data_IF_812961080077
#
_entry.id   IF_812961080077
#
_cell.length_a   1.000
_cell.length_b   1.000
_cell.length_c   1.000
_cell.angle_alpha   90.00
_cell.angle_beta   90.00
_cell.angle_gamma   90.00
#
_symmetry.space_group_name_H-M   'P 1'
#
loop_
_entity.id
_entity.type
_entity.pdbx_description
1 polymer ?
#
# COMPACT_ATOMS: atom_id res chain seq x y z
N UNK A 1 3.79 -21.39 4.73
CA UNK A 1 3.50 -22.12 3.31
C UNK A 1 4.37 -23.31 2.65
N UNK A 2 4.05 -24.40 2.02
CA UNK A 2 5.02 -25.59 1.93
C UNK A 2 4.26 -26.35 1.11
N UNK A 3 5.35 -26.80 0.16
CA UNK A 3 4.59 -27.67 -0.89
C UNK A 3 4.36 -29.51 -0.46
N UNK A 4 5.38 -29.56 0.54
CA UNK A 4 5.56 -31.00 0.88
C UNK A 4 5.41 -31.32 2.52
N UNK A 5 5.25 -30.43 3.40
CA UNK A 5 4.41 -30.63 4.21
C UNK A 5 5.55 -30.45 5.57
N UNK A 6 6.71 -30.26 4.96
CA UNK A 6 8.42 -29.98 5.29
C UNK A 6 8.86 -28.61 5.43
N UNK A 7 9.56 -28.61 4.57
CA UNK A 7 10.30 -27.08 4.33
C UNK A 7 9.01 -25.98 4.28
N UNK A 8 8.77 -24.82 5.18
CA UNK A 8 8.04 -24.04 4.76
C UNK A 8 8.73 -22.85 4.88
N UNK A 9 8.02 -22.04 3.64
CA UNK A 9 8.54 -20.46 3.62
C UNK A 9 7.80 -19.48 4.60
N UNK A 10 8.12 -18.99 4.89
CA UNK A 10 7.36 -17.55 5.43
C UNK A 10 6.56 -16.80 4.36
N UNK A 11 5.35 -16.17 4.77
CA UNK A 11 4.60 -15.53 3.58
C UNK A 11 4.94 -14.01 3.87
N UNK A 12 4.52 -13.04 3.53
CA UNK A 12 4.04 -11.53 3.29
C UNK A 12 5.28 -10.92 4.04
N UNK A 13 6.67 -11.49 3.76
CA UNK A 13 8.22 -11.04 4.49
C UNK A 13 7.96 -11.54 6.02
N UNK A 14 6.92 -12.27 6.30
CA UNK A 14 6.97 -12.43 7.83
C UNK A 14 6.54 -11.21 8.42
N UNK A 15 5.77 -10.49 8.09
CA UNK A 15 4.90 -9.75 8.92
C UNK A 15 3.39 -9.86 8.64
N UNK A 16 2.87 -9.11 9.65
CA UNK A 16 1.49 -9.67 10.29
C UNK A 16 0.33 -10.24 8.87
N UNK A 17 -0.54 -11.45 8.47
CA UNK A 17 -1.28 -10.92 7.65
C UNK A 17 -2.57 -10.55 8.21
N UNK A 18 -2.91 -10.48 9.49
CA UNK A 18 -4.11 -10.23 9.94
C UNK A 18 -3.95 -9.51 11.24
N UNK A 19 -4.75 -8.22 11.68
CA UNK A 19 -4.27 -7.52 13.27
C UNK A 19 -6.02 -7.44 13.63
N UNK A 20 -5.85 -8.42 14.54
CA UNK A 20 -7.37 -8.24 15.19
C UNK A 20 -7.45 -7.08 15.84
N UNK A 21 -9.03 -6.55 16.15
CA UNK A 21 -9.30 -5.14 17.14
C UNK A 21 -10.17 -5.57 18.28
N UNK A 22 -9.16 -4.73 18.60
CA UNK A 22 -9.55 -4.99 20.68
C UNK A 22 -9.09 -5.55 21.36
N UNK A 23 -7.84 -6.38 21.04
CA UNK A 23 -6.40 -6.90 21.34
C UNK A 23 -5.44 -6.83 21.03
N UNK A 24 -4.09 -7.13 21.71
CA UNK A 24 -3.02 -6.83 21.04
C UNK A 24 -2.62 -7.79 20.43
N UNK A 25 -3.09 -9.13 20.34
CA UNK A 25 -1.89 -10.21 19.68
C UNK A 25 -3.18 -11.57 19.46
N UNK A 26 -3.00 -12.25 18.62
CA UNK A 26 -3.51 -13.54 18.52
C UNK A 26 -3.11 -14.95 18.75
N UNK A 27 -3.13 -15.41 19.83
CA UNK A 27 -2.55 -16.64 20.45
C UNK A 27 -3.04 -17.87 19.63
N UNK A 28 -1.55 -18.60 19.14
CA UNK A 28 -1.88 -19.93 18.61
C UNK A 28 -3.45 -20.34 17.62
N UNK A 29 -3.31 -19.54 16.36
CA UNK A 29 -3.97 -19.37 15.31
C UNK A 29 -4.12 -20.57 14.70
N UNK A 30 -5.78 -21.04 14.23
CA UNK A 30 -5.81 -22.15 13.53
C UNK A 30 -7.28 -22.05 12.87
N UNK A 31 -6.62 -22.38 11.25
CA UNK A 31 -7.42 -22.35 10.27
C UNK A 31 -8.44 -23.68 10.30
N UNK A 32 -9.41 -23.28 9.75
CA UNK A 32 -10.48 -24.88 9.26
C UNK A 32 -11.54 -24.51 8.20
N UNK A 33 -11.82 -25.49 7.58
CA UNK A 33 -13.32 -25.30 6.39
C UNK A 33 -14.50 -25.47 6.95
N UNK A 34 -15.22 -24.84 6.56
CA UNK A 34 -16.66 -24.80 6.42
C UNK A 34 -17.54 -25.33 5.37
N UNK A 35 -18.05 -26.20 6.05
CA UNK A 35 -19.48 -27.38 5.55
C UNK A 35 -20.08 -26.76 3.58
N UNK A 36 -19.90 -25.21 3.51
CA UNK A 36 -20.70 -24.29 2.86
C UNK A 36 -19.06 -24.17 1.56
N UNK A 37 -18.08 -24.76 1.95
CA UNK A 37 -16.62 -24.48 1.06
C UNK A 37 -16.20 -23.01 1.33
N UNK A 38 -16.34 -22.25 2.37
CA UNK A 38 -16.03 -21.26 2.94
C UNK A 38 -14.79 -21.35 4.03
N UNK A 39 -13.79 -20.47 4.53
CA UNK A 39 -12.92 -21.14 5.80
C UNK A 39 -13.00 -20.00 6.92
N UNK A 40 -12.52 -20.52 8.29
CA UNK A 40 -12.81 -19.77 9.38
C UNK A 40 -11.16 -19.64 10.13
N UNK A 41 -11.07 -18.76 10.70
CA UNK A 41 -9.96 -18.29 11.47
C UNK A 41 -10.74 -18.54 13.03
N UNK A 42 -9.32 -19.52 14.04
CA UNK A 42 -9.90 -19.06 15.51
C UNK A 42 -8.35 -18.86 16.12
N UNK A 43 -8.89 -18.22 16.85
CA UNK A 43 -7.23 -17.33 17.98
C UNK A 43 -7.97 -17.54 19.42
N UNK A 44 -6.46 -17.60 20.21
CA UNK A 44 -7.12 -17.11 21.68
C UNK A 44 -6.89 -15.67 21.85
N UNK A 45 -7.34 -15.39 22.60
CA UNK A 45 -7.26 -13.64 23.02
C UNK A 45 -5.86 -13.70 24.11
N UNK A 46 -4.71 -12.76 23.34
CA UNK A 46 -3.60 -13.07 24.49
C UNK A 46 -3.37 -14.04 25.37
N UNK A 47 -3.85 -15.24 25.17
CA UNK A 47 -3.56 -16.44 25.89
C UNK A 47 -3.84 -16.13 27.46
N UNK A 48 -4.98 -14.98 27.87
CA UNK A 48 -5.21 -14.58 28.28
C UNK A 48 -7.02 -14.49 29.16
N UNK A 49 -7.67 -15.07 27.92
CA UNK A 49 -9.11 -14.42 27.85
C UNK A 49 -9.71 -16.10 28.15
N UNK A 50 -11.04 -16.43 28.80
CA UNK A 50 -12.23 -16.91 28.46
C UNK A 50 -12.44 -17.44 27.18
N UNK A 51 -12.04 -16.42 26.42
CA UNK A 51 -13.13 -16.20 24.30
C UNK A 51 -11.63 -16.38 23.90
N UNK A 52 -12.43 -16.92 22.83
CA UNK A 52 -12.01 -16.90 21.50
C UNK A 52 -12.31 -15.70 20.26
N UNK A 53 -11.35 -15.36 19.38
CA UNK A 53 -11.90 -14.01 18.13
C UNK A 53 -11.60 -15.61 17.03
N UNK A 54 -13.16 -15.23 16.37
CA UNK A 54 -13.14 -16.24 14.91
C UNK A 54 -13.17 -14.69 13.62
N UNK A 55 -12.64 -15.35 12.94
CA UNK A 55 -12.97 -14.32 11.49
C UNK A 55 -13.28 -15.50 10.57
N UNK A 56 -13.85 -14.74 9.41
CA UNK A 56 -14.52 -15.71 8.37
C UNK A 56 -13.52 -15.32 6.98
N UNK A 57 -13.41 -16.05 6.17
CA UNK A 57 -12.83 -16.12 4.75
C UNK A 57 -13.65 -16.67 4.10
N UNK A 58 -13.58 -16.04 2.62
CA UNK A 58 -13.98 -17.08 1.58
C UNK A 58 -13.38 -17.51 0.49
N UNK A 59 -11.71 -16.95 0.92
CA UNK A 59 -10.68 -17.10 -0.19
C UNK A 59 -9.38 -17.41 0.96
N UNK A 60 -9.38 -17.55 1.97
CA UNK A 60 -7.39 -17.16 2.50
C UNK A 60 -6.78 -16.49 2.38
N UNK A 61 -7.34 -15.34 1.63
CA UNK A 61 -6.49 -13.83 1.56
C UNK A 61 -7.03 -12.78 2.40
N UNK A 62 -8.22 -12.88 2.63
CA UNK A 62 -9.26 -11.75 3.61
C UNK A 62 -9.55 -12.43 4.25
N UNK A 63 -9.60 -12.13 5.79
CA UNK A 63 -10.51 -12.25 6.43
C UNK A 63 -10.96 -11.14 7.70
N UNK A 64 -12.59 -11.27 7.55
CA UNK A 64 -13.57 -10.46 8.01
C UNK A 64 -14.72 -11.01 9.23
N UNK A 65 -15.29 -9.90 9.67
CA UNK A 65 -16.72 -10.57 10.47
C UNK A 65 -15.84 -10.73 11.36
N UNK A 66 -15.14 -10.21 12.01
CA UNK A 66 -14.35 -10.48 13.75
C UNK A 66 -15.61 -10.31 14.54
N UNK A 67 -15.22 -12.08 15.35
CA UNK A 67 -16.10 -11.69 16.48
C UNK A 67 -15.48 -12.55 17.83
N UNK A 68 -16.21 -12.15 18.86
CA UNK A 68 -15.86 -13.08 19.81
C UNK A 68 -16.95 -14.36 20.38
N UNK A 69 -16.06 -15.21 20.61
CA UNK A 69 -17.14 -16.18 21.64
C UNK A 69 -16.72 -16.86 22.62
N UNK A 70 -17.35 -17.02 23.93
CA UNK A 70 -16.95 -17.45 24.75
C UNK A 70 -17.26 -18.96 25.17
N UNK A 71 -16.36 -19.60 25.25
CA UNK A 71 -16.03 -20.95 25.52
C UNK A 71 -16.65 -22.28 27.00
N UNK A 72 -16.44 -21.15 27.54
CA UNK A 72 -16.78 -21.34 29.17
C UNK A 72 -17.42 -20.50 30.10
N UNK A 73 -18.20 -20.32 31.34
CA UNK A 73 -18.74 -19.69 32.15
C UNK A 73 -17.96 -19.69 33.25
N UNK A 74 -16.81 -20.31 33.38
CA UNK A 74 -16.35 -20.91 34.64
C UNK A 74 -14.80 -19.70 34.63
N UNK A 75 -14.31 -19.24 33.65
CA UNK A 75 -13.10 -18.19 33.65
C UNK A 75 -11.96 -18.97 33.66
N UNK A 76 -11.87 -19.73 32.78
CA UNK A 76 -10.74 -20.84 32.10
C UNK A 76 -10.54 -20.04 31.42
N UNK A 77 -8.92 -19.93 31.64
CA UNK A 77 -8.49 -19.20 30.42
C UNK A 77 -8.11 -20.34 29.23
N UNK A 78 -8.80 -19.97 28.03
CA UNK A 78 -8.55 -20.53 26.65
C UNK A 78 -7.09 -20.52 25.99
N UNK A 79 -6.65 -21.59 25.38
CA UNK A 79 -5.15 -21.79 24.86
C UNK A 79 -5.55 -22.87 23.42
N UNK A 80 -4.63 -22.57 22.59
CA UNK A 80 -4.64 -23.70 21.53
C UNK A 80 -6.00 -23.90 21.07
N UNK A 81 -6.78 -23.00 20.69
CA UNK A 81 -8.17 -22.90 20.11
C UNK A 81 -7.92 -23.89 18.94
N UNK A 82 -9.36 -25.04 18.41
CA UNK A 82 -8.73 -25.62 17.07
C UNK A 82 -10.43 -26.03 16.87
N UNK A 83 -11.26 -25.75 15.58
CA UNK A 83 -12.23 -25.95 14.97
C UNK A 83 -11.98 -27.01 14.16
N UNK A 84 -13.70 -28.19 14.29
CA UNK A 84 -13.66 -28.82 13.37
C UNK A 84 -15.19 -29.09 13.01
N UNK A 85 -15.38 -28.90 11.71
CA UNK A 85 -16.61 -29.58 11.51
C UNK A 85 -17.10 -30.82 11.30
N UNK A 86 -17.99 -31.23 12.09
CA UNK A 86 -18.20 -32.72 12.83
C UNK A 86 -19.29 -33.36 11.57
N UNK A 87 -19.33 -34.40 10.37
CA UNK A 87 -20.57 -34.33 9.83
C UNK A 87 -21.85 -34.98 10.08
N UNK A 88 -20.92 -36.00 11.22
CA UNK A 88 -22.14 -36.52 11.74
C UNK A 88 -23.09 -35.87 12.95
N UNK A 89 -22.63 -34.60 13.69
CA UNK A 89 -23.95 -34.38 14.33
C UNK A 89 -23.78 -32.83 13.65
N UNK A 90 -23.72 -32.41 12.30
CA UNK A 90 -23.60 -31.22 11.63
C UNK A 90 -23.25 -29.94 12.36
N UNK A 91 -22.49 -30.61 13.56
CA UNK A 91 -21.96 -29.09 14.33
C UNK A 91 -20.70 -28.71 14.33
N UNK A 92 -19.76 -27.79 14.59
CA UNK A 92 -18.23 -27.43 14.80
C UNK A 92 -18.22 -28.08 16.14
N UNK A 93 -17.39 -28.87 16.31
CA UNK A 93 -16.78 -29.16 17.20
C UNK A 93 -14.88 -28.25 17.50
N UNK A 94 -15.50 -27.25 18.98
CA UNK A 94 -14.28 -26.53 18.90
C UNK A 94 -13.53 -27.32 20.29
N UNK A 95 -11.97 -27.68 19.50
CA UNK A 95 -10.82 -28.17 21.25
C UNK A 95 -10.11 -27.13 20.81
N UNK A 96 -10.28 -26.81 22.55
CA UNK A 96 -9.63 -26.34 23.28
C UNK A 96 -8.13 -26.53 24.56
N UNK A 97 -7.28 -25.83 25.05
CA UNK A 97 -6.35 -26.11 26.64
C UNK A 97 -7.25 -25.63 27.25
N UNK A 98 -7.17 -25.14 28.43
CA UNK A 98 -7.38 -24.95 29.61
C UNK A 98 -6.13 -24.46 30.45
N UNK A 99 -6.16 -23.26 30.72
CA UNK A 99 -5.25 -22.61 31.71
C UNK A 99 -4.86 -23.11 32.89
N UNK A 100 -6.13 -24.22 33.18
CA UNK A 100 -5.77 -25.45 34.61
C UNK A 100 -5.18 -27.01 34.11
N UNK A 101 -4.76 -26.75 33.18
CA UNK A 101 -3.92 -27.76 32.48
C UNK A 101 -4.52 -28.90 31.52
N UNK A 102 -6.21 -29.06 31.48
CA UNK A 102 -7.06 -29.44 31.09
C UNK A 102 -7.11 -29.27 28.92
N UNK A 103 -8.00 -30.40 28.98
CA UNK A 103 -8.52 -30.42 27.18
C UNK A 103 -9.58 -30.41 27.16
N UNK A 104 -10.35 -30.04 26.61
CA UNK A 104 -11.81 -29.21 26.27
C UNK A 104 -12.21 -29.30 24.96
N UNK A 105 -13.66 -29.71 25.05
CA UNK A 105 -14.45 -29.38 23.74
C UNK A 105 -15.63 -28.60 24.02
N UNK A 106 -16.03 -28.24 23.23
CA UNK A 106 -17.14 -27.16 22.92
C UNK A 106 -17.91 -27.51 22.00
N UNK A 107 -19.26 -27.70 21.75
CA UNK A 107 -19.72 -27.74 20.36
C UNK A 107 -21.23 -27.00 20.40
N UNK A 108 -20.44 -26.32 18.59
CA UNK A 108 -21.68 -24.84 18.24
C UNK A 108 -22.49 -25.27 17.25
N UNK A 109 -23.79 -25.21 16.69
CA UNK A 109 -24.10 -24.66 15.21
C UNK A 109 -23.50 -23.62 14.41
N UNK A 110 -23.61 -22.45 14.63
CA UNK A 110 -23.26 -21.22 14.34
C UNK A 110 -22.35 -20.24 14.67
N UNK A 111 -21.25 -20.87 15.60
CA UNK A 111 -19.96 -20.10 15.69
C UNK A 111 -20.43 -19.30 16.94
N UNK A 112 -21.81 -18.85 17.17
CA UNK A 112 -22.26 -17.62 18.15
C UNK A 112 -22.37 -18.06 19.75
N UNK A 113 -23.06 -19.34 19.47
CA UNK A 113 -23.41 -19.80 20.90
C UNK A 113 -22.90 -21.36 21.19
N UNK A 114 -22.38 -21.82 22.28
CA UNK A 114 -21.65 -23.26 22.37
C UNK A 114 -22.34 -23.60 23.62
N UNK A 115 -21.93 -25.16 23.64
CA UNK A 115 -22.59 -26.17 24.81
C UNK A 115 -21.97 -26.00 26.11
N UNK A 116 -21.80 -26.55 27.14
CA UNK A 116 -20.93 -26.40 28.17
C UNK A 116 -19.83 -27.13 27.93
N UNK A 117 -18.80 -26.81 28.10
CA UNK A 117 -17.33 -27.42 27.58
C UNK A 117 -16.94 -29.14 28.33
N UNK A 118 -16.79 -29.91 27.95
CA UNK A 118 -16.81 -31.08 28.08
C UNK A 118 -15.18 -31.67 28.09
N UNK A 119 -14.77 -32.54 29.50
CA UNK A 119 -13.01 -32.87 29.62
C UNK A 119 -13.30 -33.73 27.92
N UNK A 120 -11.34 -33.57 27.69
CA UNK A 120 -11.63 -34.73 26.52
C UNK A 120 -9.71 -35.00 26.44
N UNK A 121 -9.62 -36.09 25.87
CA UNK A 121 -8.06 -35.96 25.70
C UNK A 121 -7.33 -35.85 24.53
N UNK A 122 -8.00 -34.88 23.42
CA UNK A 122 -7.52 -34.25 22.40
C UNK A 122 -6.69 -33.57 22.36
N UNK A 123 -5.49 -33.40 21.90
CA UNK A 123 -4.51 -32.46 22.01
C UNK A 123 -4.20 -31.53 20.69
N UNK A 124 -4.18 -30.36 20.57
CA UNK A 124 -3.12 -30.25 19.03
C UNK A 124 -1.99 -30.48 19.05
N UNK A 125 -2.18 -31.12 17.80
CA UNK A 125 -0.70 -32.00 17.06
C UNK A 125 0.39 -30.87 17.22
N UNK A 126 1.56 -31.13 17.51
CA UNK A 126 2.66 -29.95 17.38
C UNK A 126 3.25 -30.67 15.69
N UNK A 127 3.76 -29.57 15.28
CA UNK A 127 4.54 -29.61 14.01
C UNK A 127 5.98 -29.27 14.16
N UNK A 128 6.58 -30.22 13.67
CA UNK A 128 8.35 -30.24 13.48
C UNK A 128 7.97 -29.22 12.13
N UNK A 129 8.02 -28.10 11.24
CA UNK A 129 8.13 -27.66 10.52
C UNK A 129 9.69 -26.92 10.39
N UNK A 130 10.82 -26.83 9.53
CA UNK A 130 11.99 -26.34 9.26
C UNK A 130 11.04 -24.96 8.89
N UNK A 131 11.20 -23.43 9.15
CA UNK A 131 11.17 -22.51 9.16
C UNK A 131 12.31 -21.28 8.93
N UNK A 132 11.92 -20.96 7.70
CA UNK A 132 13.58 -19.76 7.81
C UNK A 132 13.79 -19.01 9.22
N UNK A 133 15.10 -18.70 9.49
CA UNK A 133 15.58 -18.38 10.64
C UNK A 133 14.93 -16.87 11.12
N UNK A 134 14.54 -15.94 10.34
CA UNK A 134 13.60 -14.80 11.00
C UNK A 134 12.10 -14.88 11.53
N UNK A 135 11.69 -16.23 11.00
CA UNK A 135 10.76 -16.60 11.22
C UNK A 135 10.18 -17.01 12.95
N UNK A 136 9.00 -15.88 13.43
CA UNK A 136 8.89 -16.73 15.02
C UNK A 136 7.80 -17.65 15.30
N UNK A 137 8.59 -18.81 16.12
CA UNK A 137 7.65 -19.96 16.13
C UNK A 137 6.89 -19.64 17.53
N UNK A 138 5.74 -19.82 17.04
CA UNK A 138 4.98 -20.24 18.43
C UNK A 138 3.76 -21.60 17.42
N UNK A 139 3.42 -21.87 18.74
CA UNK A 139 2.59 -23.22 18.44
C UNK A 139 1.56 -23.10 16.88
N UNK A 140 2.21 -23.37 15.88
CA UNK A 140 1.28 -23.24 14.63
C UNK A 140 0.25 -24.84 14.43
N UNK A 141 -0.78 -24.84 14.10
CA UNK A 141 -1.40 -25.56 12.78
C UNK A 141 -1.16 -25.68 11.90
N UNK A 142 -1.18 -27.19 11.56
CA UNK A 142 -0.77 -27.60 9.91
C UNK A 142 -2.38 -27.04 9.65
N UNK A 143 -2.63 -26.74 8.20
CA UNK A 143 -3.78 -26.89 7.93
C UNK A 143 -3.54 -27.04 6.48
N UNK A 144 -3.95 -28.02 5.77
CA UNK A 144 -3.57 -28.67 4.25
C UNK A 144 -4.81 -27.72 2.99
N UNK A 145 -4.23 -27.47 2.30
CA UNK A 145 -4.61 -26.65 1.22
C UNK A 145 -4.60 -28.02 -0.33
N UNK A 146 -5.64 -27.38 -1.09
CA UNK A 146 -5.44 -27.97 -2.72
C UNK A 146 -4.87 -26.84 -3.30
N UNK A 147 -4.14 -27.33 -4.25
CA UNK A 147 -3.23 -26.77 -5.67
C UNK A 147 -3.99 -25.42 -5.62
N UNK A 148 -5.03 -24.87 -5.59
CA UNK A 148 -5.91 -23.82 -5.97
C UNK A 148 -5.27 -22.75 -5.00
N UNK A 149 -5.57 -22.95 -3.95
CA UNK A 149 -5.31 -22.46 -2.86
C UNK A 149 -4.09 -22.26 -2.27
N UNK A 150 -3.03 -23.05 -2.80
CA UNK A 150 -1.66 -23.23 -2.40
C UNK A 150 -0.95 -21.85 -2.93
N UNK A 151 -1.45 -21.76 -4.84
CA UNK A 151 -1.23 -20.55 -5.79
C UNK A 151 -1.46 -19.74 -5.55
N UNK A 152 -2.84 -19.40 -4.95
CA UNK A 152 -3.74 -18.27 -5.01
C UNK A 152 -3.10 -17.10 -3.53
N UNK A 153 -2.56 -18.08 -2.20
CA UNK A 153 -1.57 -17.77 -1.19
C UNK A 153 -0.39 -17.55 -1.61
N UNK A 154 0.28 -17.75 -2.41
CA UNK A 154 1.50 -18.04 -2.68
C UNK A 154 1.92 -16.62 -3.98
N UNK A 155 0.72 -16.61 -4.65
CA UNK A 155 0.82 -15.39 -5.59
C UNK A 155 0.06 -13.99 -4.58
N UNK A 156 -0.79 -14.33 -3.56
CA UNK A 156 -0.93 -12.97 -2.30
C UNK A 156 0.18 -12.61 -1.86
N UNK A 157 0.77 -12.97 -1.15
CA UNK A 157 1.50 -13.24 0.12
C UNK A 157 3.27 -13.90 0.24
N UNK A 158 3.07 -14.56 -1.30
CA UNK A 158 5.13 -14.70 -1.29
C UNK A 158 5.48 -14.11 -1.82
N UNK A 159 7.18 -14.35 -1.78
CA UNK A 159 8.13 -13.40 -1.93
C UNK A 159 7.79 -13.37 -3.01
N UNK A 160 7.46 -11.90 -4.32
CA UNK A 160 7.90 -11.48 -5.33
C UNK A 160 9.05 -11.72 -6.21
N UNK A 161 8.97 -12.36 -7.41
CA UNK A 161 10.04 -13.02 -8.12
C UNK A 161 9.88 -12.89 -9.82
N UNK A 162 10.56 -13.16 -10.14
CA UNK A 162 10.41 -12.72 -12.48
C UNK A 162 10.14 -14.55 -12.06
N UNK A 163 8.53 -15.08 -13.19
CA UNK A 163 8.20 -16.20 -13.51
C UNK A 163 8.57 -16.15 -15.22
N UNK A 164 8.34 -14.88 -16.01
CA UNK A 164 9.01 -14.98 -17.25
C UNK A 164 9.01 -13.62 -17.89
N UNK A 165 9.97 -13.44 -19.06
CA UNK A 165 9.87 -12.28 -19.45
C UNK A 165 9.21 -12.10 -21.18
N UNK A 166 8.40 -11.59 -21.51
CA UNK A 166 7.28 -11.18 -22.51
C UNK A 166 8.51 -10.87 -23.66
N UNK A 167 9.12 -11.43 -25.16
CA UNK A 167 9.63 -11.48 -26.06
C UNK A 167 9.28 -12.07 -27.03
N UNK A 168 8.55 -11.58 -28.03
CA UNK A 168 8.01 -11.77 -28.99
C UNK A 168 9.08 -12.49 -30.33
N UNK A 169 9.23 -13.02 -31.21
CA UNK A 169 9.88 -13.55 -32.33
C UNK A 169 9.81 -12.53 -33.74
N UNK A 170 10.48 -11.94 -33.81
CA UNK A 170 10.93 -10.97 -35.06
C UNK A 170 10.90 -11.39 -36.42
N UNK A 171 9.78 -11.06 -37.57
CA UNK A 171 10.27 -11.72 -38.76
C UNK A 171 10.22 -10.13 -39.85
N UNK A 172 11.11 -10.31 -40.24
CA UNK A 172 11.68 -8.93 -41.52
C UNK A 172 12.06 -9.94 -43.01
N UNK A 173 12.28 -9.14 -43.72
CA UNK A 173 12.60 -9.74 -45.04
C UNK A 173 13.94 -9.70 -45.11
N UNK A 174 14.27 -10.08 -46.37
CA UNK A 174 15.94 -10.31 -46.41
C UNK A 174 16.15 -9.19 -46.80
N UNK A 175 17.64 -8.60 -45.99
CA UNK A 175 18.01 -6.92 -46.36
C UNK A 175 17.04 -5.93 -45.90
N UNK A 176 16.07 -6.24 -44.72
CA UNK A 176 15.61 -5.33 -43.92
C UNK A 176 16.38 -5.54 -42.68
N UNK A 177 16.28 -4.38 -42.40
CA UNK A 177 17.06 -4.05 -41.12
C UNK A 177 16.45 -4.92 -39.50
N UNK A 178 16.70 -5.62 -38.84
CA UNK A 178 16.07 -6.44 -37.24
C UNK A 178 16.64 -4.93 -36.34
N UNK A 179 14.99 -4.73 -35.96
CA UNK A 179 15.33 -3.84 -34.51
C UNK A 179 15.00 -4.93 -33.36
N UNK A 180 15.67 -4.69 -32.36
CA UNK A 180 15.70 -5.21 -30.74
C UNK A 180 15.03 -4.35 -30.14
N UNK A 181 14.11 -4.93 -29.75
CA UNK A 181 13.60 -3.54 -28.20
C UNK A 181 14.65 -3.77 -27.06
N UNK A 182 14.59 -2.27 -26.56
CA UNK A 182 15.91 -2.19 -25.89
C UNK A 182 14.91 -1.95 -24.59
N UNK A 183 13.82 -2.26 -24.46
CA UNK A 183 12.76 -2.62 -22.99
C UNK A 183 12.02 -4.36 -23.77
N UNK A 184 12.03 -4.70 -22.21
CA UNK A 184 11.33 -6.08 -22.11
C UNK A 184 10.49 -6.21 -21.03
N UNK A 185 8.70 -6.59 -20.97
CA UNK A 185 8.13 -7.27 -20.35
C UNK A 185 8.54 -8.15 -19.13
N UNK A 186 8.74 -8.31 -17.86
CA UNK A 186 9.11 -8.69 -16.91
C UNK A 186 8.24 -9.14 -16.01
N UNK A 187 7.36 -10.41 -16.06
CA UNK A 187 6.13 -10.77 -15.69
C UNK A 187 6.79 -11.45 -14.28
N UNK A 188 5.60 -11.33 -13.20
CA UNK A 188 6.17 -11.47 -11.68
C UNK A 188 5.26 -12.29 -11.25
N UNK A 189 5.24 -13.13 -10.01
CA UNK A 189 4.65 -14.36 -9.38
C UNK A 189 3.52 -13.78 -8.92
N UNK A 190 3.13 -12.73 -9.10
CA UNK A 190 1.93 -12.22 -8.67
C UNK A 190 0.89 -11.52 -10.08
N UNK A 191 1.60 -12.13 -11.30
CA UNK A 191 0.79 -11.61 -12.08
C UNK A 191 1.42 -10.07 -12.37
N UNK A 192 1.94 -9.35 -12.16
CA UNK A 192 2.40 -7.85 -12.58
C UNK A 192 3.55 -7.91 -13.37
N UNK A 193 3.51 -6.92 -14.14
CA UNK A 193 4.68 -6.54 -15.43
C UNK A 193 5.63 -5.45 -15.02
N UNK A 194 6.31 -5.34 -15.75
CA UNK A 194 7.46 -4.29 -14.95
C UNK A 194 8.33 -4.01 -16.61
N UNK A 195 8.52 -3.02 -17.23
CA UNK A 195 8.94 -2.72 -18.54
C UNK A 195 10.97 -2.25 -18.17
N UNK A 196 11.46 -3.39 -18.44
CA UNK A 196 12.80 -3.52 -17.83
C UNK A 196 14.00 -3.36 -19.36
N UNK A 197 15.02 -2.54 -19.08
CA UNK A 197 15.69 -2.53 -20.36
C UNK A 197 16.48 -4.05 -20.21
N UNK A 198 17.13 -4.51 -21.50
CA UNK A 198 17.85 -5.38 -22.06
C UNK A 198 19.27 -5.19 -22.85
N UNK A 199 20.15 -5.93 -22.77
CA UNK A 199 21.48 -5.88 -23.17
C UNK A 199 21.52 -7.19 -24.06
N UNK A 200 21.19 -7.39 -25.57
CA UNK A 200 21.35 -7.74 -26.19
C UNK A 200 22.47 -8.56 -26.68
N UNK A 201 22.67 -9.85 -26.66
CA UNK A 201 23.80 -10.68 -27.33
C UNK A 201 24.12 -10.85 -28.74
N UNK A 202 23.91 -10.18 -29.51
CA UNK A 202 23.75 -10.90 -31.21
C UNK A 202 25.03 -11.76 -31.77
N UNK A 203 26.07 -11.90 -30.96
CA UNK A 203 26.60 -13.33 -31.16
C UNK A 203 26.91 -12.77 -32.22
N UNK A 204 27.72 -11.49 -32.57
CA UNK A 204 28.32 -10.93 -33.60
C UNK A 204 27.05 -10.71 -35.29
N UNK A 205 26.00 -10.87 -34.91
CA UNK A 205 25.38 -10.80 -36.49
C UNK A 205 25.37 -9.08 -36.71
N UNK A 206 25.35 -9.36 -38.20
CA UNK A 206 25.23 -7.80 -38.77
C UNK A 206 23.61 -7.57 -39.03
N UNK A 207 22.62 -6.83 -37.83
CA UNK A 207 21.77 -7.06 -38.26
C UNK A 207 20.66 -6.35 -38.85
N UNK A 208 21.78 -5.48 -39.69
CA UNK A 208 20.98 -4.38 -40.64
C UNK A 208 21.33 -5.39 -42.18
N UNK A 209 22.20 -6.63 -41.71
CA UNK A 209 22.16 -7.61 -43.24
C UNK A 209 22.24 -8.90 -42.79
N UNK A 210 21.16 -9.41 -42.72
CA UNK A 210 21.01 -10.72 -41.82
C UNK A 210 20.63 -11.63 -43.52
N UNK A 211 21.53 -12.51 -43.53
CA UNK A 211 20.92 -13.67 -44.87
C UNK A 211 19.41 -14.08 -44.78
N UNK A 212 19.17 -15.04 -45.56
CA UNK A 212 17.59 -15.77 -44.92
C UNK A 212 17.93 -16.59 -43.92
N UNK A 213 17.14 -16.90 -43.28
CA UNK A 213 17.74 -18.01 -42.17
C UNK A 213 16.74 -17.77 -40.82
N UNK A 214 17.01 -18.87 -40.03
CA UNK A 214 16.63 -18.35 -38.45
C UNK A 214 17.60 -18.24 -37.72
N UNK A 215 17.79 -17.22 -37.20
CA UNK A 215 18.71 -16.52 -35.88
C UNK A 215 18.06 -16.42 -34.18
N UNK A 216 19.14 -16.98 -33.43
CA UNK A 216 18.41 -17.03 -31.84
C UNK A 216 19.13 -15.72 -31.10
N UNK A 217 19.02 -14.70 -30.57
CA UNK A 217 19.70 -13.64 -30.00
C UNK A 217 19.23 -14.39 -28.17
N UNK A 218 20.03 -14.15 -27.37
CA UNK A 218 19.95 -13.81 -25.96
C UNK A 218 20.18 -12.95 -25.53
N UNK A 219 19.12 -11.93 -24.27
CA UNK A 219 19.38 -10.66 -23.82
C UNK A 219 19.61 -10.86 -22.41
N UNK A 220 20.47 -9.37 -21.64
CA UNK A 220 19.97 -10.12 -20.18
C UNK A 220 19.66 -8.55 -19.69
N UNK A 221 18.73 -8.97 -18.59
CA UNK A 221 17.89 -7.45 -18.31
C UNK A 221 18.33 -7.01 -17.24
N UNK A 222 18.66 -5.63 -17.82
CA UNK A 222 19.01 -4.66 -16.43
C UNK A 222 18.05 -4.39 -15.31
N UNK A 223 18.29 -5.01 -14.68
CA UNK A 223 17.84 -5.06 -12.96
C UNK A 223 18.58 -4.22 -12.68
N UNK A 224 17.83 -2.64 -11.90
CA UNK A 224 18.29 -1.94 -10.91
C UNK A 224 17.75 -2.90 -9.55
N UNK A 225 19.15 -2.74 -9.17
CA UNK A 225 18.30 -3.63 -7.43
C UNK A 225 18.21 -3.00 -6.57
N UNK A 226 19.54 -1.95 -6.68
CA UNK A 226 19.33 -1.03 -5.70
C UNK A 226 18.89 0.42 -5.36
N UNK A 227 18.12 0.85 -5.01
CA UNK A 227 18.07 2.52 -4.81
C UNK A 227 18.97 3.04 -3.29
N UNK A 228 19.33 4.39 -4.38
CA UNK A 228 19.92 5.41 -3.25
C UNK A 228 19.45 4.96 -2.23
N UNK A 229 19.63 5.55 -0.66
CA UNK A 229 19.45 5.46 0.32
C UNK A 229 20.19 6.25 1.15
N UNK A 230 19.74 7.49 1.64
CA UNK A 230 18.41 8.43 1.22
C UNK A 230 18.49 8.78 -0.24
N UNK A 231 17.28 8.81 -0.57
CA UNK A 231 17.02 9.18 -2.15
C UNK A 231 17.81 10.48 -2.26
N UNK A 232 16.76 11.40 -1.02
CA UNK A 232 17.24 12.73 -1.21
C UNK A 232 17.12 13.05 0.54
N UNK A 233 18.08 14.05 1.18
CA UNK A 233 18.09 14.33 2.19
C UNK A 233 16.99 15.34 2.42
N UNK A 234 16.60 15.80 4.34
CA UNK A 234 15.90 16.74 4.38
C UNK A 234 14.49 17.35 3.19
N UNK A 235 14.20 15.80 2.88
CA UNK A 235 12.72 15.73 2.44
C UNK A 235 11.43 14.61 2.87
N UNK A 236 10.50 15.68 3.55
CA UNK A 236 9.53 14.70 4.09
C UNK A 236 8.59 14.77 2.98
N UNK A 237 8.16 13.34 2.70
CA UNK A 237 6.66 13.15 2.01
C UNK A 237 6.97 13.11 0.45
N UNK A 238 7.87 12.26 0.69
CA UNK A 238 8.67 12.27 -0.88
C UNK A 238 7.45 12.46 -2.45
N UNK A 239 7.32 13.02 -3.03
CA UNK A 239 6.37 12.44 -4.32
C UNK A 239 7.50 12.62 -5.38
N UNK A 240 7.11 11.27 -6.48
CA UNK A 240 7.73 11.18 -7.63
C UNK A 240 7.26 10.71 -9.05
N UNK A 241 7.47 10.93 -10.07
CA UNK A 241 6.25 11.24 -11.21
C UNK A 241 7.13 10.73 -12.53
N UNK A 242 6.80 9.63 -13.18
CA UNK A 242 7.45 9.95 -14.44
C UNK A 242 7.00 10.09 -15.68
N UNK A 243 7.62 11.03 -16.43
CA UNK A 243 7.37 11.41 -17.37
C UNK A 243 7.73 10.91 -18.70
N UNK A 244 6.69 10.11 -19.18
CA UNK A 244 6.68 9.31 -20.51
C UNK A 244 7.01 9.83 -21.95
N UNK A 245 6.64 11.10 -21.94
CA UNK A 245 6.66 11.77 -23.12
C UNK A 245 8.78 12.47 -23.09
N UNK A 246 9.23 12.50 -21.78
CA UNK A 246 10.53 13.06 -21.98
C UNK A 246 11.18 11.98 -21.46
N UNK A 247 10.69 11.08 -20.75
CA UNK A 247 11.60 9.86 -20.35
C UNK A 247 12.36 9.79 -19.43
N UNK A 248 11.77 10.79 -18.04
CA UNK A 248 12.39 12.02 -17.02
C UNK A 248 11.98 11.27 -16.38
N UNK A 249 12.22 11.53 -14.82
CA UNK A 249 11.24 11.42 -13.34
C UNK A 249 11.57 12.98 -12.97
N UNK A 250 10.27 13.50 -12.29
CA UNK A 250 10.30 14.41 -11.51
C UNK A 250 10.03 14.49 -10.15
N UNK A 251 10.86 14.61 -9.19
CA UNK A 251 10.49 14.59 -7.51
C UNK A 251 10.26 15.93 -6.88
N UNK A 252 9.82 16.19 -6.24
CA UNK A 252 9.54 16.87 -5.31
C UNK A 252 9.54 16.16 -3.88
N UNK A 253 9.18 17.41 -2.66
CA UNK A 253 8.85 16.66 -1.11
C UNK A 253 8.73 18.08 -0.34
N UNK A 254 8.35 17.60 0.99
CA UNK A 254 8.53 19.04 1.58
C UNK A 254 9.67 18.92 2.36
N UNK A 255 10.05 20.77 1.77
CA UNK A 255 11.42 20.98 1.70
C UNK A 255 12.05 21.11 3.35
N UNK A 256 12.65 21.00 3.95
CA UNK A 256 12.99 20.75 5.55
C UNK A 256 14.57 21.10 5.28
N UNK A 257 14.76 22.52 5.03
CA UNK A 257 16.54 22.74 4.84
C UNK A 257 17.15 22.76 6.47
N UNK A 258 18.53 22.82 6.05
CA UNK A 258 19.28 22.76 7.51
C UNK A 258 18.92 23.65 8.59
N UNK A 259 18.77 24.70 7.91
CA UNK A 259 18.34 26.15 8.93
C UNK A 259 17.03 25.69 9.91
N UNK A 260 16.05 24.94 9.29
CA UNK A 260 14.79 24.75 9.93
C UNK A 260 15.45 23.60 11.28
N UNK A 261 16.27 22.83 11.07
CA UNK A 261 16.47 22.09 12.43
C UNK A 261 16.47 22.89 13.66
N UNK A 262 16.72 24.62 13.81
CA UNK A 262 17.31 25.25 14.56
C UNK A 262 15.91 26.21 14.86
N UNK A 263 14.55 25.68 14.30
CA UNK A 263 13.09 26.31 14.47
C UNK A 263 12.81 27.82 13.96
N UNK A 264 13.60 27.76 12.22
CA UNK A 264 13.34 29.11 12.12
C UNK A 264 13.15 28.79 10.40
N UNK A 265 12.05 28.57 9.76
CA UNK A 265 11.91 28.67 8.31
C UNK A 265 11.44 27.37 7.82
N UNK A 266 11.49 26.35 8.16
CA UNK A 266 11.21 25.03 7.83
C UNK A 266 9.75 25.72 6.69
N UNK A 267 9.94 24.29 5.68
CA UNK A 267 9.25 24.38 4.92
C UNK A 267 8.63 25.66 4.02
N UNK A 268 9.13 26.51 3.33
CA UNK A 268 9.56 27.86 3.41
C UNK A 268 9.49 27.63 1.37
N UNK A 269 9.47 27.43 0.93
CA UNK A 269 9.57 27.06 -0.27
C UNK A 269 9.46 25.22 -0.86
N UNK A 270 9.15 25.44 -2.59
CA UNK A 270 8.56 24.85 -3.35
C UNK A 270 9.74 24.24 -4.00
N UNK A 271 10.83 22.79 -4.29
CA UNK A 271 11.65 22.51 -4.99
C UNK A 271 11.51 21.06 -5.88
N UNK A 272 12.04 20.99 -6.58
CA UNK A 272 11.40 20.07 -7.75
C UNK A 272 13.15 19.42 -8.45
N UNK A 273 13.29 18.26 -8.70
CA UNK A 273 14.27 17.59 -9.16
C UNK A 273 14.23 17.13 -10.84
N UNK A 274 15.06 17.04 -11.31
CA UNK A 274 14.29 16.16 -12.61
C UNK A 274 15.97 15.23 -12.82
N UNK A 275 15.43 13.94 -13.45
CA UNK A 275 16.93 13.07 -13.73
C UNK A 275 16.26 11.89 -14.41
N UNK A 276 17.07 11.49 -14.92
CA UNK A 276 16.84 10.15 -16.16
C UNK A 276 16.32 9.21 -15.56
N UNK A 277 16.87 8.65 -13.93
CA UNK A 277 16.57 7.44 -13.05
C UNK A 277 16.12 7.74 -11.40
N UNK A 278 15.72 7.09 -11.10
CA UNK A 278 15.12 7.19 -9.75
C UNK A 278 16.33 7.76 -8.84
N UNK A 279 17.46 6.75 -9.23
CA UNK A 279 19.02 6.78 -8.43
C UNK A 279 19.65 8.34 -8.70
N UNK A 280 19.30 8.85 -9.91
CA UNK A 280 20.18 10.44 -10.02
C UNK A 280 19.47 11.26 -9.58
N UNK A 281 18.06 10.78 -8.57
CA UNK A 281 17.44 12.28 -8.35
C UNK A 281 18.43 12.66 -7.10
N UNK A 282 19.33 11.69 -6.27
CA UNK A 282 20.35 11.94 -5.49
C UNK A 282 21.02 13.06 -5.85
N UNK A 283 21.60 13.08 -6.96
CA UNK A 283 22.35 14.06 -7.55
C UNK A 283 21.86 15.37 -7.82
N UNK A 284 20.82 15.20 -8.52
CA UNK A 284 20.51 15.71 -9.77
C UNK A 284 20.09 17.83 -8.67
N UNK A 285 20.11 18.06 -9.92
CA UNK A 285 19.93 19.95 -9.41
C UNK A 285 18.34 19.76 -8.56
N UNK A 286 18.53 20.86 -8.10
CA UNK A 286 17.33 21.46 -7.33
C UNK A 286 17.00 22.86 -7.33
N UNK A 287 15.54 22.60 -7.76
CA UNK A 287 14.87 24.12 -8.29
C UNK A 287 14.33 24.38 -7.35
N UNK A 288 14.18 25.48 -7.10
CA UNK A 288 12.97 25.93 -6.47
C UNK A 288 11.89 27.40 -6.95
N UNK A 289 10.83 26.64 -7.46
CA UNK A 289 9.92 26.94 -8.45
C UNK A 289 9.00 28.33 -7.48
N UNK A 290 8.99 27.98 -6.08
CA UNK A 290 8.01 29.04 -5.30
C UNK A 290 8.70 28.96 -4.21
N UNK A 291 8.81 30.49 -3.21
CA UNK A 291 8.99 30.78 -1.90
C UNK A 291 8.29 32.14 -1.59
N UNK A 292 7.71 32.08 -0.07
CA UNK A 292 7.07 32.27 0.70
C UNK A 292 6.25 34.47 -0.51
N UNK A 293 6.13 34.16 -1.57
CA UNK A 293 5.56 35.25 -1.98
C UNK A 293 4.22 35.73 -2.21
N UNK A 294 3.77 36.51 -2.97
CA UNK A 294 2.97 37.50 -3.03
C UNK A 294 2.75 37.15 -4.53
N UNK A 295 1.92 36.90 -4.73
CA UNK A 295 0.96 36.43 -6.49
C UNK A 295 0.34 37.66 -6.87
N UNK A 296 0.33 37.89 -8.10
CA UNK A 296 0.35 39.05 -8.77
C UNK A 296 -1.38 39.56 -8.64
N UNK A 297 -1.87 38.35 -7.96
CA UNK A 297 -3.35 39.37 -7.88
C UNK A 297 -3.48 39.85 -6.15
N UNK A 298 -2.34 39.92 -5.40
CA UNK A 298 -2.16 39.98 -4.47
C UNK A 298 -1.96 39.11 -3.53
N UNK A 299 -2.87 38.00 -3.55
CA UNK A 299 -2.61 36.79 -2.56
C UNK A 299 -1.38 36.35 -2.00
N UNK A 300 -0.73 36.36 -0.55
CA UNK A 300 0.33 35.97 -0.41
C UNK A 300 0.22 34.75 0.26
N UNK A 301 1.26 33.77 -0.46
CA UNK A 301 1.08 32.37 -0.42
C UNK A 301 2.49 32.17 0.59
N UNK A 302 2.78 31.75 1.71
CA UNK A 302 3.62 31.39 2.40
C UNK A 302 3.76 30.34 3.15
N UNK A 303 5.12 29.87 3.23
CA UNK A 303 5.77 28.94 4.51
C UNK A 303 4.23 27.88 4.38
N UNK A 304 5.49 26.94 5.22
CA UNK A 304 4.06 25.38 5.43
C UNK A 304 3.98 24.60 4.22
N UNK A 305 4.94 24.75 3.34
CA UNK A 305 4.90 24.00 2.09
C UNK A 305 4.93 22.53 2.55
N UNK A 306 3.63 22.03 3.22
CA UNK A 306 3.84 20.04 3.02
C UNK A 306 3.27 18.97 2.19
N UNK A 307 3.89 18.25 1.85
CA UNK A 307 3.42 16.86 0.84
C UNK A 307 3.27 17.80 -0.50
N UNK A 308 4.04 18.23 -0.92
CA UNK A 308 4.18 18.78 -2.59
C UNK A 308 3.98 17.19 -3.25
N UNK A 309 2.76 17.08 -4.13
CA UNK A 309 2.75 16.34 -5.47
C UNK A 309 2.69 16.67 -6.43
N UNK A 310 2.92 16.14 -7.77
CA UNK A 310 3.32 16.66 -8.76
C UNK A 310 2.71 16.12 -9.52
N UNK A 311 1.62 16.50 -10.68
CA UNK A 311 0.42 15.87 -11.31
C UNK A 311 0.55 16.26 -12.65
N UNK A 312 0.29 15.43 -13.91
CA UNK A 312 -0.46 16.21 -14.73
C UNK A 312 -2.06 16.58 -15.07
N UNK A 313 -2.38 17.58 -14.92
CA UNK A 313 -3.67 17.92 -14.39
C UNK A 313 -4.69 18.86 -15.74
N UNK A 314 -5.73 18.33 -16.51
CA UNK A 314 -5.88 18.74 -17.42
C UNK A 314 -4.79 19.16 -19.01
N UNK A 315 -4.08 18.41 -19.11
CA UNK A 315 -2.81 18.96 -19.98
C UNK A 315 -1.62 19.45 -19.27
N UNK A 316 -2.07 19.95 -18.39
CA UNK A 316 -0.22 21.17 -17.54
C UNK A 316 0.10 20.28 -16.14
N UNK A 317 1.09 20.46 -16.03
CA UNK A 317 1.99 20.29 -14.67
C UNK A 317 1.87 21.01 -13.93
N UNK A 318 1.44 20.42 -12.58
CA UNK A 318 0.88 21.01 -11.59
C UNK A 318 1.11 20.62 -10.49
N UNK A 319 1.66 21.31 -9.38
CA UNK A 319 1.86 20.89 -7.88
C UNK A 319 0.63 21.36 -7.29
N UNK A 320 0.19 20.29 -6.61
CA UNK A 320 -0.73 20.18 -5.39
C UNK A 320 0.30 20.61 -3.98
N UNK A 321 -0.06 21.51 -3.33
CA UNK A 321 0.69 21.50 -1.60
C UNK A 321 -0.35 22.10 -0.97
N UNK A 322 0.07 22.03 0.47
CA UNK A 322 -0.52 22.89 1.94
C UNK A 322 0.50 24.26 1.80
N UNK A 323 -0.56 25.33 1.58
CA UNK A 323 0.05 26.64 1.80
C UNK A 323 -0.50 27.28 2.59
N UNK A 324 0.23 28.47 3.35
CA UNK A 324 -0.17 29.52 4.37
C UNK A 324 -0.88 30.42 3.34
N UNK A 325 -1.87 30.84 3.05
CA UNK A 325 -2.63 31.69 2.26
C UNK A 325 -3.38 32.65 2.72
N UNK A 326 -3.17 33.97 2.23
CA UNK A 326 -3.75 35.22 2.98
C UNK A 326 -4.08 36.20 1.79
N UNK A 327 -5.59 36.13 1.44
CA UNK A 327 -6.09 36.98 0.42
C UNK A 327 -6.55 38.43 0.90
N UNK A 328 -6.38 39.10 -0.61
CA UNK A 328 -6.82 40.06 -0.08
C UNK A 328 -7.41 40.83 0.68
N UNK A 329 -7.83 41.22 1.79
CA UNK A 329 -8.71 41.79 2.50
C UNK A 329 -8.42 40.90 3.81
N UNK A 330 -7.76 39.92 4.31
CA UNK A 330 -7.53 39.05 5.48
C UNK A 330 -6.63 39.15 6.45
N UNK A 331 -7.04 39.43 7.54
CA UNK A 331 -6.51 39.27 8.88
C UNK A 331 -5.34 38.56 9.00
N UNK A 332 -5.61 37.24 8.29
CA UNK A 332 -4.62 36.13 9.31
C UNK A 332 -4.48 35.14 7.76
N UNK A 333 -3.79 34.51 7.90
CA UNK A 333 -3.13 33.34 6.59
C UNK A 333 -3.67 31.84 7.04
N UNK A 334 -4.37 31.18 6.24
CA UNK A 334 -4.79 30.26 6.79
C UNK A 334 -3.99 28.81 6.00
N UNK A 335 -4.50 27.46 6.36
CA UNK A 335 -3.66 26.40 5.42
C UNK A 335 -4.68 25.94 4.45
N UNK A 336 -4.52 26.13 3.25
CA UNK A 336 -5.39 25.86 1.92
C UNK A 336 -4.54 25.32 1.10
N UNK A 337 -5.13 23.95 0.53
CA UNK A 337 -4.56 23.11 -0.42
C UNK A 337 -4.45 23.84 -1.59
N UNK A 338 -3.15 24.37 -2.07
CA UNK A 338 -2.96 25.14 -2.95
C UNK A 338 -2.59 24.52 -4.32
N UNK A 339 -3.12 25.15 -5.39
CA UNK A 339 -2.74 24.85 -6.83
C UNK A 339 -1.63 25.98 -7.67
N UNK A 340 -0.02 25.05 -7.81
CA UNK A 340 0.68 25.47 -8.63
C UNK A 340 0.95 25.11 -9.87
N UNK A 341 1.09 25.73 -10.99
CA UNK A 341 0.73 25.28 -12.82
C UNK A 341 2.12 26.32 -13.12
N UNK A 342 2.61 24.77 -14.20
CA UNK A 342 3.69 24.86 -15.14
C UNK A 342 3.10 25.22 -16.19
N UNK A 343 3.52 26.88 -16.72
CA UNK A 343 2.70 27.44 -18.43
C UNK A 343 3.69 26.78 -19.09
N UNK A 344 4.93 26.52 -18.93
CA UNK A 344 6.04 26.13 -19.99
C UNK A 344 5.93 24.97 -20.47
N UNK A 345 7.07 23.87 -21.15
CA UNK A 345 7.34 22.74 -20.93
C UNK A 345 8.13 22.48 -20.04
N UNK A 346 9.11 23.35 -19.98
CA UNK A 346 10.11 23.15 -18.69
C UNK A 346 9.79 23.40 -17.14
N UNK A 347 9.94 22.31 -16.32
CA UNK A 347 9.06 22.05 -15.23
C UNK A 347 10.50 22.28 -14.34
N UNK A 348 11.93 22.74 -14.82
CA UNK A 348 13.31 22.73 -14.02
C UNK A 348 13.66 24.87 -14.02
N UNK A 349 12.58 25.50 -15.20
CA UNK A 349 12.59 26.69 -15.17
C UNK A 349 11.43 27.39 -14.19
N UNK A 350 11.75 28.53 -13.05
CA UNK A 350 11.01 28.80 -11.74
C UNK A 350 10.10 29.67 -12.94
N UNK A 351 10.26 30.68 -13.61
CA UNK A 351 9.53 31.50 -14.27
C UNK A 351 8.28 31.22 -15.19
N UNK A 352 8.32 29.72 -15.54
CA UNK A 352 7.00 29.39 -15.84
C UNK A 352 6.20 28.78 -15.04
N UNK A 353 6.63 28.55 -14.03
CA UNK A 353 5.46 28.31 -12.39
C UNK A 353 4.51 29.65 -11.82
N UNK A 354 3.63 29.26 -11.71
CA UNK A 354 2.80 30.66 -10.98
C UNK A 354 1.47 30.02 -9.55
N UNK A 355 1.01 30.97 -8.82
CA UNK A 355 0.49 30.28 -8.04
C UNK A 355 -1.29 30.28 -8.79
N UNK A 356 -1.89 29.25 -8.89
CA UNK A 356 -3.30 29.62 -9.49
C UNK A 356 -4.44 29.44 -8.81
N UNK A 357 -3.99 29.20 -7.46
CA UNK A 357 -5.07 29.46 -6.80
C UNK A 357 -5.24 27.72 -5.46
N UNK A 358 -6.38 27.82 -4.63
CA UNK A 358 -6.50 26.74 -3.80
C UNK A 358 -7.41 25.88 -4.33
N UNK A 359 -7.72 24.86 -3.85
CA UNK A 359 -9.22 23.81 -4.30
C UNK A 359 -10.37 24.23 -2.99
N UNK A 360 -11.15 24.45 -3.81
CA UNK A 360 -12.35 24.73 -3.27
C UNK A 360 -13.50 23.54 -2.78
N UNK A 361 -13.92 23.57 -1.76
CA UNK A 361 -14.55 22.78 -0.91
C UNK A 361 -15.95 23.17 -1.94
N UNK A 362 -16.86 22.39 -2.70
CA UNK A 362 -18.03 23.00 -3.05
C UNK A 362 -19.38 23.01 -1.99
N UNK A 363 -19.51 22.92 -0.64
CA UNK A 363 -20.42 23.26 0.65
C UNK A 363 -20.09 24.49 1.06
N UNK A 364 -18.79 25.18 0.98
CA UNK A 364 -18.82 26.24 2.08
C UNK A 364 -17.53 27.27 1.69
N UNK A 365 -17.08 26.98 0.07
CA UNK A 365 -15.87 27.30 -0.59
C UNK A 365 -14.58 27.94 -0.15
N UNK A 366 -14.38 26.86 0.81
CA UNK A 366 -13.67 27.18 1.79
C UNK A 366 -11.93 25.74 0.85
N UNK A 367 -10.87 25.99 1.93
CA UNK A 367 -10.03 25.03 1.34
C UNK A 367 -10.97 23.49 1.12
N UNK A 368 -10.53 22.86 0.59
CA UNK A 368 -11.40 21.37 0.20
C UNK A 368 -10.46 20.59 1.77
N UNK A 369 -9.37 20.24 1.54
CA UNK A 369 -9.25 19.36 2.64
C UNK A 369 -7.93 20.71 3.48
N UNK A 370 -7.20 19.95 4.56
CA UNK A 370 -6.02 20.70 5.44
C UNK A 370 -4.76 20.42 5.14
N UNK A 371 -4.45 19.23 4.59
CA UNK A 371 -3.14 18.84 3.88
C UNK A 371 -3.34 17.59 3.36
N UNK A 372 -2.33 17.20 2.39
CA UNK A 372 -2.23 15.52 1.64
C UNK A 372 -2.89 15.29 0.64
N UNK A 373 -3.78 16.37 -0.31
CA UNK A 373 -4.67 16.51 -1.24
C UNK A 373 -3.86 15.79 -2.30
N UNK A 374 -4.61 14.40 -2.86
CA UNK A 374 -3.87 13.85 -4.06
C UNK A 374 -4.79 13.97 -4.98
N UNK A 375 -4.00 14.03 -6.54
CA UNK A 375 -5.22 13.46 -7.70
C UNK A 375 -4.81 12.49 -8.36
N UNK A 376 -5.92 11.91 -9.19
CA UNK A 376 -5.98 10.52 -9.91
C UNK A 376 -6.71 10.45 -10.70
N UNK A 377 -6.81 9.86 -11.83
CA UNK A 377 -7.71 9.70 -12.83
C UNK A 377 -8.00 8.34 -12.93
N UNK A 378 -9.52 7.27 -13.22
CA UNK A 378 -9.79 6.31 -13.06
C UNK A 378 -11.27 6.19 -14.11
N UNK A 379 -11.14 5.61 -15.04
CA UNK A 379 -12.19 4.85 -16.05
C UNK A 379 -12.79 6.66 -16.91
N UNK A 380 -11.75 7.38 -16.86
CA UNK A 380 -12.04 8.54 -17.99
C UNK A 380 -12.83 10.07 -16.77
N UNK A 381 -12.71 9.22 -15.32
CA UNK A 381 -13.14 10.50 -14.50
C UNK A 381 -12.07 10.83 -14.00
N UNK A 382 -11.87 12.27 -13.68
CA UNK A 382 -10.90 12.89 -12.40
C UNK A 382 -11.79 12.57 -11.14
N UNK A 383 -10.39 12.96 -10.23
CA UNK A 383 -10.53 12.50 -8.72
C UNK A 383 -9.69 13.22 -7.66
N UNK A 384 -10.41 14.31 -6.85
CA UNK A 384 -9.28 14.57 -5.63
C UNK A 384 -9.75 13.65 -4.52
N UNK A 385 -8.81 13.37 -3.68
CA UNK A 385 -8.66 12.44 -2.52
C UNK A 385 -7.73 13.34 -1.26
N UNK A 386 -8.81 13.42 -0.36
CA UNK A 386 -8.35 14.57 0.34
C UNK A 386 -8.68 14.33 1.99
N UNK A 387 -8.19 14.15 2.80
CA UNK A 387 -8.09 14.20 4.14
C UNK A 387 -9.28 15.64 4.76
N UNK A 388 -9.29 15.13 5.57
CA UNK A 388 -10.72 16.33 5.77
C UNK A 388 -11.36 15.76 7.54
N UNK A 389 -11.20 16.67 8.37
CA UNK A 389 -11.71 16.09 10.00
C UNK A 389 -11.65 15.02 10.46
N UNK A 390 -9.97 14.12 10.13
CA UNK A 390 -9.97 12.94 10.44
C UNK A 390 -10.29 12.07 9.78
N UNK A 391 -10.59 12.27 8.22
CA UNK A 391 -11.23 11.11 7.53
C UNK A 391 -10.77 11.35 6.39
N UNK A 392 -10.92 10.14 5.49
CA UNK A 392 -10.61 10.50 4.08
C UNK A 392 -12.04 10.78 3.27
N UNK A 393 -11.21 11.49 2.06
CA UNK A 393 -12.94 11.90 1.52
C UNK A 393 -12.58 12.25 0.12
N UNK A 394 -13.88 11.66 -0.73
CA UNK A 394 -13.58 11.77 -2.14
C UNK A 394 -14.63 12.79 -3.18
N UNK A 395 -13.91 13.63 -3.76
CA UNK A 395 -14.65 13.85 -5.44
C UNK A 395 -14.36 13.92 -6.34
N UNK A 396 -15.41 14.67 -7.35
CA UNK A 396 -14.87 14.46 -9.00
C UNK A 396 -14.23 15.98 -8.89
N UNK A 397 -13.33 16.20 -10.29
CA UNK A 397 -12.77 17.22 -10.11
C UNK A 397 -12.86 17.19 -12.33
N UNK A 398 -12.86 18.59 -12.85
CA UNK A 398 -12.96 18.40 -14.26
C UNK A 398 -11.62 19.09 -14.17
N UNK A 399 -10.51 18.62 -15.37
CA UNK A 399 -9.25 18.73 -15.20
C UNK A 399 -8.75 20.04 -15.81
N UNK A 400 -9.90 21.07 -16.43
CA UNK A 400 -10.21 22.28 -17.02
C UNK A 400 -10.28 23.10 -16.08
N UNK A 401 -10.97 23.07 -14.70
CA UNK A 401 -10.81 23.51 -14.08
C UNK A 401 -10.59 23.13 -12.51
N UNK A 402 -9.46 22.82 -12.22
CA UNK A 402 -9.09 22.37 -11.11
C UNK A 402 -9.21 23.00 -9.65
N UNK A 403 -9.71 24.26 -9.70
CA UNK A 403 -9.82 24.71 -8.37
C UNK A 403 -11.18 24.48 -7.81
N UNK A 404 -12.03 23.66 -8.52
CA UNK A 404 -13.54 23.77 -8.64
C UNK A 404 -13.98 22.47 -8.78
N UNK A 405 -13.90 21.44 -7.77
CA UNK A 405 -14.68 20.26 -8.00
C UNK A 405 -15.93 20.09 -8.22
N UNK A 406 -16.54 18.91 -9.11
CA UNK A 406 -17.79 18.77 -9.97
C UNK A 406 -18.87 18.53 -8.80
N UNK A 407 -18.31 17.84 -7.53
CA UNK A 407 -19.35 17.10 -6.66
C UNK A 407 -18.82 17.36 -5.50
N UNK A 408 -19.59 16.98 -4.48
CA UNK A 408 -19.73 17.18 -3.18
C UNK A 408 -18.43 16.02 -1.92
N UNK A 409 -17.85 16.13 -1.58
CA UNK A 409 -17.23 15.53 -0.83
C UNK A 409 -18.01 13.83 -0.57
N UNK A 410 -17.66 12.81 -0.34
CA UNK A 410 -17.76 11.43 -0.35
C UNK A 410 -17.11 10.86 0.71
N UNK A 411 -17.30 10.50 2.11
CA UNK A 411 -16.68 9.51 2.17
C UNK A 411 -16.28 8.05 2.09
N UNK A 412 -14.82 8.51 2.27
CA UNK A 412 -14.46 7.32 1.45
C UNK A 412 -13.95 6.31 2.67
N UNK A 413 -13.07 6.83 3.99
CA UNK A 413 -12.75 6.48 4.71
C UNK A 413 -12.44 6.78 6.30
N UNK A 414 -13.35 6.26 7.60
CA UNK A 414 -12.62 6.93 8.54
C UNK A 414 -11.91 6.08 9.23
N UNK A 415 -11.03 6.53 10.55
CA UNK A 415 -10.79 5.78 11.28
C UNK A 415 -11.33 5.05 12.10
N UNK A 416 -11.81 3.60 11.96
CA UNK A 416 -12.69 2.75 12.73
C UNK A 416 -12.58 1.42 13.14
N UNK A 417 -10.86 1.39 12.73
CA UNK A 417 -9.90 0.17 13.37
C UNK A 417 -8.91 0.72 14.44
N UNK A 418 -9.05 -0.40 15.22
CA UNK A 418 -7.91 -0.33 16.54
C UNK A 418 -6.52 0.42 16.05
N UNK A 419 -5.81 -0.14 15.10
CA UNK A 419 -4.66 0.54 14.89
C UNK A 419 -4.82 2.12 14.24
N UNK A 420 -5.68 2.02 13.78
CA UNK A 420 -5.94 3.78 13.06
C UNK A 420 -6.33 4.96 14.26
N UNK A 421 -6.90 3.70 15.34
CA UNK A 421 -7.28 5.08 16.43
C UNK A 421 -6.01 5.11 17.47
N UNK A 422 -5.28 6.20 17.52
CA UNK A 422 -3.80 5.84 18.49
C UNK A 422 -3.95 5.37 20.06
N UNK A 423 -4.84 4.45 20.44
CA UNK A 423 -5.35 3.78 21.90
C UNK A 423 -3.83 3.89 22.59
N UNK A 424 -2.65 4.50 22.41
CA UNK A 424 -1.61 4.32 23.01
C UNK A 424 -1.47 5.23 24.16
N UNK A 425 -0.79 4.41 25.40
CA UNK A 425 -0.93 5.23 26.51
C UNK A 425 -1.99 6.30 26.91
N UNK A 426 -2.89 5.75 27.15
CA UNK A 426 -4.04 6.45 28.09
C UNK A 426 -4.44 7.74 27.79
N UNK A 427 -4.34 8.52 26.71
CA UNK A 427 -4.73 9.70 26.17
C UNK A 427 -5.92 9.22 25.59
N UNK A 428 -6.98 9.79 25.53
CA UNK A 428 -8.00 9.49 24.49
C UNK A 428 -7.09 10.71 23.14
N UNK A 429 -6.47 9.50 22.40
CA UNK A 429 -6.33 10.48 21.27
C UNK A 429 -7.51 10.49 20.05
N UNK A 430 -7.22 11.37 19.10
CA UNK A 430 -8.22 11.33 17.76
C UNK A 430 -7.57 10.52 17.01
N UNK A 431 -8.18 9.55 16.77
CA UNK A 431 -7.53 8.58 15.20
C UNK A 431 -7.66 9.65 14.38
N UNK A 432 -6.55 9.61 13.37
CA UNK A 432 -6.17 10.67 12.55
C UNK A 432 -5.79 9.55 11.42
N UNK A 433 -6.79 9.92 10.14
CA UNK A 433 -6.11 9.12 8.54
C UNK A 433 -5.40 10.28 8.42
N UNK A 434 -4.26 10.24 8.04
CA UNK A 434 -3.53 10.95 6.77
C UNK A 434 -3.22 10.67 5.22
N UNK A 435 -3.16 11.29 4.62
CA UNK A 435 -3.43 10.53 3.00
C UNK A 435 -2.09 10.14 2.75
#
# INVERSE_FOLDING_TARGET
LSKDGKEYKALNNNKAILSPEGCSKLGSPSLFRKPNGTYGLVAAIDNTSDQIIIYDSDNLLYFYNQRRLRLNNTGIIVKNPMVKYNEETSLYDIFWEGGDGKSYVTTTEDLLQVSEPTETTYKKASVDAVLPDYAVREEASVFELTQDEYDRIEKKFGKLHSVSVDVNDISVKTGEEVVLSDKVDVVYSDGSKTSMGIDWNTNGLNLKNLAAGEYTVTGTINATTDYNSPLASYRADPYAVYDEEKDVYYFTGSNLNEKSASGGGAYDSIVIRQADTINDITDAEEVEIWRNETAPDGTKVTGWFWAPEIHKIGGKWRVIVLGQVTEPGEKSSSGRECIFTCNGDDLMNPDNWEYTGYIHDTTDNQSIGSFDTTYFEYDGQSYYVTPKSSKIWITTVDPSDPLNPTGPLVLLSSADRAFETNIGAGKAGFGSING
#
